data_IF_263815583588
#
_entry.id   IF_263815583588
#
_cell.length_a   1.000
_cell.length_b   1.000
_cell.length_c   1.000
_cell.angle_alpha   90.00
_cell.angle_beta   90.00
_cell.angle_gamma   90.00
#
_symmetry.space_group_name_H-M   'P 1'
#
loop_
_entity.id
_entity.type
_entity.pdbx_description
1 polymer ?
#
# COMPACT_ATOMS: atom_id res chain seq x y z
N UNK A 1 19.31 -0.79 45.23
CA UNK A 1 19.10 -2.21 45.43
C UNK A 1 17.93 -1.96 44.37
N UNK A 2 17.61 -1.81 43.39
CA UNK A 2 16.67 -1.69 42.64
C UNK A 2 17.23 -1.23 41.12
N UNK A 3 18.30 -1.17 40.96
CA UNK A 3 19.44 -0.97 39.42
C UNK A 3 19.67 -2.48 39.32
N UNK A 4 20.47 -2.92 39.96
CA UNK A 4 20.40 -4.77 39.78
C UNK A 4 19.47 -5.45 39.45
N UNK A 5 18.50 -5.08 39.67
CA UNK A 5 17.03 -6.00 39.20
C UNK A 5 16.87 -5.84 37.91
N UNK A 6 17.25 -4.54 36.78
CA UNK A 6 16.79 -4.19 35.69
C UNK A 6 17.58 -4.74 34.66
N UNK A 7 18.92 -4.79 35.13
CA UNK A 7 20.42 -4.99 33.98
C UNK A 7 20.21 -6.63 34.17
N UNK A 8 19.85 -7.41 35.07
CA UNK A 8 19.20 -9.29 35.05
C UNK A 8 18.18 -8.69 33.93
N UNK A 9 17.27 -8.81 34.04
CA UNK A 9 16.54 -8.60 33.11
C UNK A 9 16.76 -8.65 31.66
N UNK A 10 17.39 -7.37 31.13
CA UNK A 10 17.89 -7.39 30.10
C UNK A 10 18.59 -7.97 29.04
N UNK A 11 19.45 -8.71 30.53
CA UNK A 11 20.89 -9.61 29.96
C UNK A 11 20.08 -11.42 29.53
N UNK A 12 18.87 -11.34 30.51
CA UNK A 12 17.84 -12.74 30.30
C UNK A 12 17.17 -12.54 28.92
N UNK A 13 17.06 -11.33 28.45
CA UNK A 13 16.07 -11.69 26.99
C UNK A 13 17.34 -11.61 26.05
N UNK A 14 18.28 -11.08 26.09
CA UNK A 14 19.50 -11.27 24.94
C UNK A 14 20.54 -12.83 25.34
N UNK A 15 19.86 -13.52 26.10
CA UNK A 15 20.67 -14.84 26.14
C UNK A 15 19.75 -16.18 25.37
N UNK A 16 18.33 -15.78 25.08
CA UNK A 16 17.40 -16.85 24.31
C UNK A 16 17.58 -16.69 23.04
N UNK A 17 18.36 -15.82 22.57
CA UNK A 17 18.29 -15.56 21.23
C UNK A 17 19.09 -16.44 20.06
N UNK A 18 19.79 -17.76 20.48
CA UNK A 18 20.78 -18.55 19.37
C UNK A 18 19.26 -19.74 19.52
N UNK A 19 18.49 -19.94 20.53
CA UNK A 19 17.78 -21.06 20.12
C UNK A 19 16.56 -21.00 18.90
N UNK A 20 16.52 -19.96 18.29
CA UNK A 20 15.58 -19.95 17.10
C UNK A 20 16.47 -19.94 15.48
N UNK A 21 17.70 -20.16 15.89
CA UNK A 21 18.46 -20.89 14.52
C UNK A 21 17.66 -21.94 14.24
N UNK A 22 16.11 -22.23 14.10
CA UNK A 22 15.77 -23.57 13.52
C UNK A 22 16.82 -24.21 12.72
N UNK A 23 17.14 -25.08 12.59
CA UNK A 23 17.93 -25.45 11.64
C UNK A 23 16.54 -26.05 10.92
N UNK A 24 16.91 -25.82 10.10
CA UNK A 24 15.76 -25.51 8.89
C UNK A 24 15.40 -27.47 8.92
N UNK A 25 14.54 -28.23 9.32
CA UNK A 25 15.34 -29.59 9.01
C UNK A 25 15.19 -30.04 7.20
N UNK A 26 16.21 -30.66 7.59
CA UNK A 26 16.59 -31.23 5.85
C UNK A 26 15.45 -31.51 5.18
N UNK A 27 14.76 -32.42 5.89
CA UNK A 27 13.53 -32.97 5.56
C UNK A 27 12.65 -32.38 4.29
N UNK A 28 12.75 -31.02 4.74
CA UNK A 28 12.36 -30.29 3.82
C UNK A 28 12.64 -29.48 2.54
N UNK A 29 13.57 -30.33 2.22
CA UNK A 29 14.81 -29.73 1.36
C UNK A 29 14.96 -31.19 0.65
N UNK A 30 14.12 -32.19 0.62
CA UNK A 30 14.35 -33.80 0.45
C UNK A 30 13.35 -34.01 -0.11
N UNK A 31 12.04 -33.44 -0.45
CA UNK A 31 11.21 -33.55 -1.14
C UNK A 31 12.11 -33.61 -2.65
N UNK A 32 11.65 -35.05 -3.48
CA UNK A 32 12.24 -34.90 -5.03
C UNK A 32 11.74 -34.09 -5.82
N UNK A 33 12.25 -32.96 -6.42
CA UNK A 33 11.99 -31.83 -7.08
C UNK A 33 11.51 -32.71 -8.29
N UNK A 34 10.15 -32.47 -8.23
CA UNK A 34 9.34 -33.26 -9.45
C UNK A 34 9.38 -32.47 -10.64
N UNK A 35 10.43 -32.81 -11.57
CA UNK A 35 10.65 -32.94 -13.03
C UNK A 35 9.04 -32.49 -13.45
N UNK A 36 9.48 -31.22 -14.19
CA UNK A 36 8.21 -31.01 -14.63
C UNK A 36 7.42 -31.66 -15.53
N UNK A 37 6.09 -31.85 -15.50
CA UNK A 37 4.64 -32.72 -16.42
C UNK A 37 5.54 -32.57 -18.04
N UNK A 38 6.05 -31.24 -17.99
CA UNK A 38 6.11 -31.00 -19.62
C UNK A 38 4.69 -30.68 -20.45
N UNK A 39 4.70 -31.41 -21.40
CA UNK A 39 3.25 -31.03 -21.99
C UNK A 39 2.37 -32.45 -21.77
N UNK A 40 2.75 -32.79 -21.16
CA UNK A 40 1.67 -33.84 -20.68
C UNK A 40 0.81 -33.44 -19.37
N UNK A 41 1.18 -32.54 -18.91
CA UNK A 41 0.69 -31.63 -17.67
C UNK A 41 -1.08 -30.90 -18.33
N UNK A 42 -0.88 -30.74 -19.72
CA UNK A 42 -2.07 -30.55 -20.45
C UNK A 42 -3.26 -31.49 -20.52
N UNK A 43 -2.57 -32.76 -20.26
CA UNK A 43 -4.04 -34.09 -20.34
C UNK A 43 -4.44 -34.14 -19.19
N UNK A 44 -3.76 -33.24 -17.99
CA UNK A 44 -4.40 -33.41 -16.98
C UNK A 44 -5.89 -32.22 -16.73
N UNK A 45 -6.83 -32.45 -17.15
CA UNK A 45 -8.13 -31.88 -17.09
C UNK A 45 -8.35 -31.32 -16.09
N UNK A 46 -8.30 -32.52 -15.38
CA UNK A 46 -8.83 -31.87 -13.38
C UNK A 46 -7.92 -31.04 -13.08
N UNK A 47 -6.71 -30.84 -13.25
CA UNK A 47 -5.61 -29.83 -12.29
C UNK A 47 -6.19 -28.22 -13.32
N UNK A 48 -6.34 -28.71 -14.92
CA UNK A 48 -6.49 -27.36 -15.13
C UNK A 48 -7.92 -26.61 -14.99
N UNK A 49 -8.89 -27.18 -14.55
CA UNK A 49 -10.21 -26.95 -14.28
C UNK A 49 -10.44 -26.48 -12.98
N UNK A 50 -9.59 -26.88 -11.70
CA UNK A 50 -9.56 -26.04 -10.64
C UNK A 50 -8.60 -25.25 -10.97
N UNK A 51 -7.27 -24.99 -11.15
CA UNK A 51 -6.55 -24.29 -11.55
C UNK A 51 -7.19 -22.90 -11.83
N UNK A 52 -7.97 -23.41 -13.05
CA UNK A 52 -8.61 -22.25 -13.77
C UNK A 52 -9.71 -21.44 -13.01
N UNK A 53 -10.31 -22.18 -11.78
CA UNK A 53 -11.41 -21.75 -10.94
C UNK A 53 -10.51 -20.96 -10.24
N UNK A 54 -9.55 -21.31 -9.49
CA UNK A 54 -8.59 -20.63 -8.59
C UNK A 54 -8.25 -19.35 -8.78
N UNK A 55 -7.72 -19.42 -10.31
CA UNK A 55 -7.23 -18.14 -10.83
C UNK A 55 -8.37 -17.02 -11.20
N UNK A 56 -9.90 -17.76 -11.59
CA UNK A 56 -10.86 -17.03 -11.56
C UNK A 56 -11.49 -16.24 -10.37
N UNK A 57 -11.25 -17.00 -9.24
CA UNK A 57 -11.46 -16.77 -7.71
C UNK A 57 -10.21 -15.53 -6.92
N UNK A 58 -9.23 -15.94 -7.68
CA UNK A 58 -8.07 -14.94 -7.30
C UNK A 58 -8.71 -13.59 -8.06
N UNK A 59 -8.68 -13.70 -9.17
CA UNK A 59 -8.93 -12.24 -10.10
C UNK A 59 -10.27 -11.62 -9.60
N UNK A 60 -11.32 -12.37 -9.24
CA UNK A 60 -12.51 -11.57 -8.37
C UNK A 60 -12.40 -10.75 -7.00
N UNK A 61 -11.78 -12.06 -6.38
CA UNK A 61 -11.29 -11.27 -5.00
C UNK A 61 -10.74 -10.34 -4.92
N UNK A 62 -9.24 -10.30 -5.86
CA UNK A 62 -8.56 -9.13 -5.94
C UNK A 62 -9.45 -7.78 -6.85
N UNK A 63 -10.60 -7.98 -7.91
CA UNK A 63 -11.47 -6.80 -8.18
C UNK A 63 -11.82 -6.47 -6.97
N UNK A 64 -12.41 -7.15 -5.81
CA UNK A 64 -13.45 -6.84 -5.17
C UNK A 64 -12.41 -5.49 -3.86
N UNK A 65 -10.90 -5.89 -3.86
CA UNK A 65 -10.16 -5.06 -3.46
C UNK A 65 -10.33 -3.49 -4.25
N UNK A 66 -9.44 -3.82 -5.66
CA UNK A 66 -9.40 -3.33 -6.78
C UNK A 66 -10.31 -2.26 -6.70
N UNK A 67 -11.65 -2.32 -6.80
CA UNK A 67 -12.72 -1.39 -7.40
C UNK A 67 -13.08 -1.18 -6.18
N UNK A 68 -12.57 -0.97 -4.64
CA UNK A 68 -13.16 -0.70 -3.59
C UNK A 68 -13.64 1.12 -3.97
N UNK A 69 -14.84 1.23 -3.35
CA UNK A 69 -15.61 2.45 -3.48
C UNK A 69 -14.69 3.98 -3.15
N UNK A 70 -13.75 3.55 -2.02
CA UNK A 70 -13.15 4.96 -1.71
C UNK A 70 -11.90 4.77 -2.84
N UNK A 71 -11.25 4.12 -3.33
CA UNK A 71 -9.98 4.45 -4.60
C UNK A 71 -10.38 5.17 -5.65
N UNK A 72 -12.09 5.16 -6.14
CA UNK A 72 -12.21 6.72 -6.93
C UNK A 72 -12.46 7.81 -6.30
N UNK A 73 -12.23 8.08 -5.45
CA UNK A 73 -12.37 9.03 -4.59
C UNK A 73 -10.99 9.77 -4.08
N UNK A 74 -10.02 8.97 -4.18
CA UNK A 74 -8.42 9.52 -4.49
C UNK A 74 -7.78 9.35 -5.44
N UNK A 75 -8.20 9.38 -6.36
CA UNK A 75 -7.55 8.66 -7.75
C UNK A 75 -6.85 9.68 -8.02
N UNK A 76 -5.89 11.15 -8.07
CA UNK A 76 -5.86 12.16 -8.19
C UNK A 76 -4.44 11.89 -9.48
N UNK A 77 -3.98 11.21 -9.49
CA UNK A 77 -2.61 10.46 -10.34
C UNK A 77 -2.63 9.45 -10.90
N UNK A 78 -2.27 9.38 -12.00
CA UNK A 78 -1.99 8.23 -13.11
C UNK A 78 -1.62 6.92 -12.48
N UNK A 79 -0.74 6.89 -11.50
CA UNK A 79 -0.61 6.11 -10.74
C UNK A 79 -1.52 4.85 -10.06
N UNK A 80 -2.32 6.16 -9.87
CA UNK A 80 -3.60 5.69 -8.85
C UNK A 80 -4.57 5.51 -9.44
N UNK A 81 -4.93 5.77 -10.86
CA UNK A 81 -5.86 5.44 -11.74
C UNK A 81 -5.73 3.94 -12.61
N UNK A 82 -4.38 3.45 -12.56
CA UNK A 82 -3.40 2.23 -12.79
C UNK A 82 -3.42 1.51 -11.86
N UNK A 83 -3.19 1.72 -10.49
CA UNK A 83 -4.08 0.65 -9.51
C UNK A 83 -4.46 -0.57 -9.65
N UNK A 84 -5.79 -0.21 -10.10
CA UNK A 84 -6.58 -1.16 -10.11
C UNK A 84 -6.32 -2.36 -10.67
N UNK A 85 -5.80 -2.17 -11.85
CA UNK A 85 -4.85 -3.06 -12.77
C UNK A 85 -3.78 -4.06 -11.90
N UNK A 86 -3.19 -2.92 -11.64
CA UNK A 86 -1.92 -3.85 -10.65
C UNK A 86 -2.30 -4.61 -9.82
N UNK A 87 -3.60 -4.30 -8.86
CA UNK A 87 -4.13 -5.41 -7.69
C UNK A 87 -4.30 -6.40 -8.01
N UNK A 88 -4.97 -6.40 -9.22
CA UNK A 88 -5.74 -7.82 -10.14
C UNK A 88 -4.38 -8.58 -10.49
N UNK A 89 -3.68 -8.25 -10.79
CA UNK A 89 -2.46 -8.68 -11.49
C UNK A 89 -1.62 -9.45 -10.33
N UNK A 90 -1.06 -8.52 -9.61
CA UNK A 90 -0.87 -9.42 -8.14
C UNK A 90 -1.40 -10.68 -7.26
N UNK A 91 -2.87 -9.98 -7.42
CA UNK A 91 -3.56 -11.24 -7.03
C UNK A 91 -3.64 -12.45 -7.79
N UNK A 92 -3.38 -12.43 -9.03
CA UNK A 92 -3.30 -13.85 -9.76
C UNK A 92 -1.68 -14.23 -9.74
N UNK A 93 -0.42 -13.04 -9.51
CA UNK A 93 0.76 -13.67 -9.43
C UNK A 93 0.95 -14.42 -7.94
N UNK A 94 0.24 -14.18 -6.81
CA UNK A 94 0.05 -14.55 -6.10
C UNK A 94 -0.63 -15.62 -5.98
N UNK A 95 -1.73 -16.44 -6.75
CA UNK A 95 -2.32 -17.51 -7.19
C UNK A 95 -1.89 -18.63 -7.25
N UNK A 96 -0.59 -17.74 -8.40
CA UNK A 96 0.43 -18.64 -9.44
C UNK A 96 1.01 -19.20 -8.44
N UNK A 97 1.71 -18.02 -8.04
CA UNK A 97 2.88 -19.01 -6.53
C UNK A 97 2.33 -20.07 -5.57
N UNK A 98 0.58 -19.93 -5.06
CA UNK A 98 0.14 -20.96 -4.31
C UNK A 98 0.48 -22.04 -5.09
N UNK A 99 -0.28 -22.24 -6.29
CA UNK A 99 -0.30 -22.78 -7.19
C UNK A 99 0.54 -24.21 -7.14
N UNK A 100 1.94 -23.17 -7.53
CA UNK A 100 3.13 -23.87 -8.35
C UNK A 100 3.53 -24.08 -6.26
N UNK A 101 3.60 -23.77 -5.82
CA UNK A 101 3.88 -24.32 -3.96
C UNK A 101 3.35 -25.56 -3.81
N UNK A 102 2.22 -25.61 -4.11
CA UNK A 102 1.21 -26.83 -3.45
C UNK A 102 1.72 -27.71 -4.61
N UNK A 103 2.06 -27.63 -5.57
CA UNK A 103 2.23 -28.33 -6.73
C UNK A 103 3.87 -29.32 -7.08
N UNK A 104 4.62 -28.25 -6.30
CA UNK A 104 5.93 -28.71 -6.78
C UNK A 104 6.97 -28.35 -5.77
N UNK A 105 6.36 -28.18 -4.47
CA UNK A 105 7.07 -28.09 -3.34
C UNK A 105 7.88 -26.67 -2.33
N UNK A 106 8.01 -26.63 -1.13
CA UNK A 106 8.49 -25.43 -0.80
C UNK A 106 9.57 -24.53 -1.46
N UNK A 107 10.53 -25.22 -1.94
CA UNK A 107 11.59 -25.01 -2.82
C UNK A 107 11.21 -23.52 -3.89
N UNK A 108 9.92 -24.04 -4.73
CA UNK A 108 9.98 -22.92 -5.61
C UNK A 108 8.87 -21.71 -5.28
N UNK A 109 8.84 -21.51 -3.75
CA UNK A 109 8.15 -20.86 -3.10
C UNK A 109 9.30 -19.94 -2.64
N UNK A 110 10.62 -20.68 -2.16
CA UNK A 110 11.58 -20.06 -1.52
C UNK A 110 12.68 -19.19 -2.93
N UNK A 111 12.04 -20.17 -4.03
CA UNK A 111 13.12 -18.92 -5.10
C UNK A 111 12.05 -18.33 -5.81
N UNK A 112 10.64 -17.91 -5.64
CA UNK A 112 9.97 -16.71 -5.86
C UNK A 112 10.04 -15.61 -5.47
N UNK A 113 10.27 -16.20 -3.89
CA UNK A 113 10.30 -15.31 -2.69
C UNK A 113 11.34 -14.27 -2.74
N UNK A 114 12.61 -15.13 -3.34
CA UNK A 114 13.84 -14.63 -3.38
C UNK A 114 13.67 -13.43 -4.70
N UNK A 115 13.27 -14.04 -5.89
CA UNK A 115 12.87 -13.05 -7.00
C UNK A 115 11.99 -11.68 -6.49
N UNK A 116 11.01 -12.08 -6.05
CA UNK A 116 10.28 -10.68 -5.19
C UNK A 116 10.65 -9.62 -4.45
N UNK A 117 11.85 -10.34 -3.56
CA UNK A 117 12.22 -9.43 -2.42
C UNK A 117 13.67 -8.60 -3.59
N UNK A 118 14.26 -9.36 -4.37
CA UNK A 118 15.31 -8.44 -5.24
C UNK A 118 14.49 -7.55 -6.05
N UNK A 119 13.37 -7.76 -6.48
CA UNK A 119 12.67 -6.71 -7.35
C UNK A 119 12.40 -5.60 -6.43
N UNK A 120 11.44 -5.61 -5.45
CA UNK A 120 11.48 -4.99 -4.27
C UNK A 120 12.14 -3.79 -3.96
N UNK A 121 14.17 -4.51 -3.52
CA UNK A 121 15.28 -3.84 -3.21
C UNK A 121 15.41 -2.66 -4.42
N UNK A 122 15.20 -3.29 -5.50
CA UNK A 122 15.60 -2.18 -6.62
C UNK A 122 14.35 -0.97 -7.06
N UNK A 123 13.37 -1.48 -6.79
CA UNK A 123 12.00 -0.43 -6.61
C UNK A 123 11.71 0.59 -5.82
N UNK A 124 11.71 1.85 -6.19
CA UNK A 124 11.47 2.83 -5.01
C UNK A 124 10.10 3.26 -4.94
N UNK A 125 9.43 2.71 -3.64
CA UNK A 125 7.80 2.69 -3.27
C UNK A 125 7.48 4.62 -3.17
N UNK A 126 6.60 4.79 -3.69
CA UNK A 126 6.47 6.34 -3.17
C UNK A 126 5.19 6.76 -2.71
N UNK A 127 4.68 5.34 -2.23
CA UNK A 127 3.50 5.45 -1.45
C UNK A 127 3.70 4.06 -0.19
N UNK A 128 3.13 4.46 0.82
CA UNK A 128 3.31 3.27 1.60
C UNK A 128 2.05 2.67 1.61
N UNK A 129 0.59 3.21 1.73
CA UNK A 129 -0.15 3.22 1.30
C UNK A 129 -0.74 2.13 0.40
N UNK A 130 -0.30 2.73 -0.89
CA UNK A 130 -0.48 1.91 -1.82
C UNK A 130 0.24 0.39 -2.18
N UNK A 131 1.94 0.19 -1.29
CA UNK A 131 2.32 -1.05 -1.44
C UNK A 131 1.23 -1.77 -0.63
N UNK A 132 1.27 -1.31 0.84
CA UNK A 132 -0.03 -2.10 1.79
C UNK A 132 -1.00 -3.12 0.90
N UNK A 133 -1.57 -1.93 0.13
CA UNK A 133 -2.74 -2.85 -1.13
C UNK A 133 -2.62 -3.99 -1.53
N UNK A 134 -1.19 -3.59 -2.38
CA UNK A 134 -0.39 -4.59 -3.38
C UNK A 134 -0.36 -6.07 -2.60
N UNK A 135 0.10 -6.09 -1.41
CA UNK A 135 0.88 -6.88 -0.65
C UNK A 135 -0.36 -7.56 -0.05
N UNK A 136 -1.28 -7.06 0.47
CA UNK A 136 -2.27 -7.74 1.12
C UNK A 136 -3.18 -8.42 -0.08
N UNK A 137 -3.22 -7.71 -1.62
CA UNK A 137 -4.20 -7.94 -2.38
C UNK A 137 -3.45 -9.75 -2.72
N UNK A 138 -2.21 -9.77 -2.87
CA UNK A 138 -0.84 -10.90 -3.14
C UNK A 138 -1.47 -11.43 -2.52
N UNK A 139 -1.38 -11.30 -0.73
CA UNK A 139 -1.38 -12.72 -0.42
C UNK A 139 -2.66 -13.60 -0.12
N UNK A 140 -3.58 -12.69 -0.67
CA UNK A 140 -5.40 -13.03 -0.85
C UNK A 140 -5.62 -13.76 -1.81
N UNK A 141 -4.88 -13.62 -3.20
CA UNK A 141 -4.28 -14.60 -4.11
C UNK A 141 -3.37 -15.54 -3.97
N UNK A 142 -2.08 -15.27 -2.71
CA UNK A 142 -1.87 -16.62 -2.60
C UNK A 142 -2.53 -17.52 -1.52
N UNK A 143 -3.50 -17.56 -0.98
CA UNK A 143 -4.45 -17.62 -0.36
C UNK A 143 -5.94 -19.05 -1.12
N UNK A 144 -5.80 -18.38 -2.53
CA UNK A 144 -6.67 -18.91 -3.28
C UNK A 144 -5.59 -20.01 -3.82
N UNK A 145 -4.55 -20.00 -4.15
CA UNK A 145 -3.60 -20.68 -4.77
C UNK A 145 -3.21 -21.75 -3.65
N UNK A 146 -3.13 -22.19 -2.32
CA UNK A 146 -2.51 -22.34 -1.65
C UNK A 146 -3.92 -23.86 -0.96
N UNK A 147 -4.93 -23.65 -2.02
CA UNK A 147 -6.04 -24.05 -1.88
C UNK A 147 -7.50 -23.80 -0.52
N UNK A 148 -6.89 -22.47 0.02
CA UNK A 148 -7.63 -21.97 1.01
C UNK A 148 -8.70 -21.18 0.52
N UNK A 149 -9.75 -21.49 -0.10
CA UNK A 149 -10.44 -20.06 -0.89
C UNK A 149 -11.59 -19.60 0.54
N UNK A 150 -11.58 -20.29 1.58
CA UNK A 150 -11.91 -19.98 2.50
C UNK A 150 -11.62 -18.95 3.77
N UNK A 151 -10.30 -18.91 3.34
CA UNK A 151 -9.53 -18.06 3.83
C UNK A 151 -9.25 -16.67 3.10
N UNK A 152 -9.43 -16.77 1.89
CA UNK A 152 -9.16 -15.85 1.13
C UNK A 152 -10.18 -15.00 0.86
N UNK A 153 -11.31 -15.53 1.39
CA UNK A 153 -12.57 -15.11 1.08
C UNK A 153 -12.90 -14.13 2.14
N UNK A 154 -12.37 -14.63 3.57
CA UNK A 154 -12.53 -14.04 4.85
C UNK A 154 -11.75 -12.83 5.17
N UNK A 155 -10.20 -13.08 4.28
CA UNK A 155 -9.54 -12.07 4.61
C UNK A 155 -9.22 -10.85 3.38
N UNK A 156 -10.38 -11.65 2.50
CA UNK A 156 -10.78 -10.47 1.16
C UNK A 156 -11.50 -9.08 2.41
N UNK A 157 -12.89 -9.88 2.59
CA UNK A 157 -14.25 -8.68 3.86
C UNK A 157 -13.23 -8.06 4.86
N UNK A 158 -12.56 -9.25 5.54
CA UNK A 158 -11.69 -8.36 6.32
C UNK A 158 -10.74 -6.90 5.68
N UNK A 159 -9.76 -7.42 4.77
CA UNK A 159 -9.07 -5.93 3.77
C UNK A 159 -10.18 -4.84 3.52
N UNK A 160 -11.49 -5.59 2.79
CA UNK A 160 -12.33 -4.21 2.34
C UNK A 160 -12.85 -3.63 3.73
N UNK A 161 -13.03 -4.41 4.84
CA UNK A 161 -13.48 -3.50 5.79
C UNK A 161 -12.46 -2.44 6.24
N UNK A 162 -11.10 -2.79 6.49
CA UNK A 162 -9.77 -2.55 7.10
C UNK A 162 -9.79 -0.85 5.92
N UNK A 163 -9.51 -1.51 5.25
CA UNK A 163 -9.36 -0.25 3.49
C UNK A 163 -10.39 0.86 4.14
N UNK A 164 -11.84 0.81 4.18
CA UNK A 164 -13.04 1.48 4.53
C UNK A 164 -12.77 2.08 5.93
N UNK A 165 -11.99 1.74 6.74
CA UNK A 165 -12.02 2.22 8.04
C UNK A 165 -10.37 3.11 8.03
N UNK A 166 -9.35 2.79 7.59
CA UNK A 166 -8.24 3.38 7.15
C UNK A 166 -8.56 4.25 6.02
N UNK A 167 -8.88 4.21 4.97
CA UNK A 167 -9.28 5.47 4.25
C UNK A 167 -10.39 6.07 4.73
N UNK A 168 -10.59 6.24 5.92
CA UNK A 168 -11.77 7.54 6.65
C UNK A 168 -11.17 8.51 6.24
N UNK A 169 -9.40 8.58 6.61
CA UNK A 169 -8.48 9.91 7.13
C UNK A 169 -8.28 9.95 5.91
N UNK A 170 -8.58 10.91 4.84
CA UNK A 170 -7.17 11.70 3.97
C UNK A 170 -6.46 12.94 4.12
N UNK A 171 -5.47 13.00 4.35
CA UNK A 171 -4.71 14.51 4.31
C UNK A 171 -4.53 14.92 3.60
N UNK A 172 -4.23 15.92 2.69
CA UNK A 172 -4.47 16.38 1.67
C UNK A 172 -3.46 17.74 2.07
N UNK A 173 -1.99 17.51 1.55
CA UNK A 173 -1.18 18.33 1.22
C UNK A 173 -0.94 19.56 0.17
N UNK A 174 -1.32 20.59 0.49
CA UNK A 174 -1.23 21.77 -0.86
C UNK A 174 0.12 22.06 -0.48
N UNK A 175 0.71 22.36 -1.48
CA UNK A 175 2.36 22.68 -1.83
C UNK A 175 2.42 24.57 -2.72
N UNK A 176 2.30 25.40 -2.05
CA UNK A 176 2.52 26.68 -2.26
C UNK A 176 3.85 27.22 -2.84
N UNK A 177 3.61 27.46 -4.19
CA UNK A 177 5.14 27.74 -5.11
C UNK A 177 5.47 29.35 -5.69
N UNK A 178 6.71 29.65 -5.52
CA UNK A 178 6.39 31.00 -6.52
C UNK A 178 6.05 32.67 -5.76
N UNK A 179 5.86 32.41 -4.23
CA UNK A 179 5.16 33.64 -3.36
C UNK A 179 6.95 34.25 -3.33
N UNK A 180 6.19 36.16 -3.26
CA UNK A 180 6.80 37.23 -3.64
C UNK A 180 7.81 37.39 -1.73
N UNK A 181 8.98 37.29 -2.22
CA UNK A 181 10.14 37.24 -1.28
C UNK A 181 9.81 38.46 0.51
N UNK A 182 8.75 39.30 -0.16
CA UNK A 182 8.57 40.31 0.95
C UNK A 182 7.37 39.81 1.89
N UNK A 183 6.16 38.71 1.10
CA UNK A 183 5.12 38.63 2.08
C UNK A 183 4.77 37.28 2.05
N UNK A 184 5.76 36.13 1.90
CA UNK A 184 5.25 34.59 2.61
C UNK A 184 4.72 34.43 3.61
N UNK A 185 4.62 35.35 4.49
CA UNK A 185 4.48 34.99 5.74
C UNK A 185 2.78 35.92 6.22
N UNK A 186 2.34 36.54 5.13
CA UNK A 186 1.40 37.27 5.07
C UNK A 186 0.82 36.45 4.25
N UNK A 187 1.17 35.76 2.94
CA UNK A 187 0.08 34.82 1.95
C UNK A 187 0.16 34.29 2.77
N UNK A 188 1.30 33.04 3.78
CA UNK A 188 0.50 32.08 4.41
C UNK A 188 -0.72 32.13 5.74
N UNK A 189 -0.73 33.31 6.25
CA UNK A 189 -1.66 33.50 6.92
C UNK A 189 -2.59 33.47 6.20
N UNK A 190 -2.93 34.44 5.21
CA UNK A 190 -4.23 34.46 4.20
C UNK A 190 -4.71 33.03 3.63
N UNK A 191 -3.78 32.27 3.34
CA UNK A 191 -3.78 30.96 2.97
C UNK A 191 -4.62 30.23 4.00
N UNK A 192 -3.85 30.10 5.18
CA UNK A 192 -3.84 29.79 6.67
C UNK A 192 -5.68 29.66 7.08
N UNK A 193 -6.17 31.07 7.18
CA UNK A 193 -7.40 31.70 7.14
C UNK A 193 -8.54 30.98 6.41
N UNK A 194 -8.25 31.09 5.01
CA UNK A 194 -9.25 30.15 3.88
C UNK A 194 -9.47 29.26 4.41
N UNK A 195 -8.10 28.05 5.13
CA UNK A 195 -8.22 26.58 5.15
C UNK A 195 -9.33 26.30 6.38
N UNK A 196 -9.11 27.27 7.43
CA UNK A 196 -9.28 27.25 8.75
C UNK A 196 -11.19 27.17 8.82
N UNK A 197 -11.35 28.45 7.93
CA UNK A 197 -12.67 28.75 7.33
C UNK A 197 -13.60 27.75 7.03
N UNK A 198 -13.20 27.36 6.28
CA UNK A 198 -13.54 25.60 5.61
C UNK A 198 -13.97 24.25 5.83
N UNK A 199 -13.57 24.34 7.51
CA UNK A 199 -13.74 23.60 7.95
C UNK A 199 -12.05 22.45 8.11
N UNK A 200 -11.16 22.82 7.47
CA UNK A 200 -9.82 21.80 6.83
C UNK A 200 -9.29 22.24 8.34
N UNK A 201 -9.27 20.59 8.90
CA UNK A 201 -7.98 20.85 9.62
C UNK A 201 -6.55 20.67 10.05
N UNK A 202 -5.93 21.64 10.21
CA UNK A 202 -4.49 21.67 9.44
C UNK A 202 -3.86 20.72 10.62
N UNK A 203 -3.18 19.74 9.75
CA UNK A 203 -2.20 18.82 10.77
C UNK A 203 -0.92 19.26 10.46
N UNK A 204 -0.26 19.90 10.05
CA UNK A 204 1.12 20.46 9.70
C UNK A 204 1.17 22.03 9.33
N UNK A 205 2.37 22.79 9.46
CA UNK A 205 2.33 24.27 8.72
C UNK A 205 3.97 23.90 8.13
N UNK A 206 4.34 23.95 6.88
CA UNK A 206 6.19 23.91 7.30
C UNK A 206 5.98 25.13 5.91
N UNK A 207 6.80 26.63 6.24
CA UNK A 207 7.13 27.59 6.07
C UNK A 207 8.67 27.81 5.11
N UNK A 208 9.30 27.33 4.03
CA UNK A 208 10.43 27.53 3.93
C UNK A 208 10.67 29.15 2.71
N UNK A 209 11.19 29.45 3.57
CA UNK A 209 11.44 31.41 3.24
C UNK A 209 12.64 31.05 2.19
N UNK A 210 13.97 30.31 2.18
CA UNK A 210 14.36 29.88 1.32
C UNK A 210 14.22 29.84 -0.01
N UNK A 211 13.62 28.73 -0.06
CA UNK A 211 12.81 28.31 -0.99
C UNK A 211 11.57 28.99 -2.11
N UNK A 212 10.96 30.33 -1.19
CA UNK A 212 9.83 31.00 -1.41
C UNK A 212 8.60 30.03 -1.61
N UNK A 213 8.13 28.67 -0.57
CA UNK A 213 6.98 27.74 -0.62
C UNK A 213 7.06 27.65 0.66
N UNK A 214 5.78 27.31 0.61
CA UNK A 214 4.85 27.00 2.02
C UNK A 214 4.05 25.66 1.86
N UNK A 215 4.43 24.79 2.70
CA UNK A 215 3.30 23.60 2.49
C UNK A 215 2.47 23.46 3.56
N UNK A 216 1.47 23.18 3.27
CA UNK A 216 0.10 22.81 4.21
C UNK A 216 -0.19 21.46 4.06
N UNK A 217 -0.56 20.46 4.82
CA UNK A 217 -0.97 19.59 4.95
C UNK A 217 -2.35 19.50 6.07
N UNK A 218 -3.62 19.69 5.67
CA UNK A 218 -4.79 19.32 6.21
C UNK A 218 -5.61 18.36 5.95
N UNK A 219 -6.20 17.79 6.64
CA UNK A 219 -7.08 16.85 6.65
C UNK A 219 -8.62 17.60 6.52
N UNK A 220 -9.44 16.97 5.76
CA UNK A 220 -10.96 17.73 5.58
C UNK A 220 -11.86 16.36 5.23
N UNK A 221 -13.31 16.67 5.61
CA UNK A 221 -14.35 15.49 5.97
C UNK A 221 -15.03 15.99 4.36
N UNK A 222 -15.12 16.69 3.56
CA UNK A 222 -15.33 17.27 2.18
C UNK A 222 -14.85 16.62 1.24
N UNK A 223 -15.85 15.88 0.28
CA UNK A 223 -15.73 15.51 -0.80
C UNK A 223 -15.14 15.79 -2.57
N UNK A 224 -15.59 16.97 -2.40
CA UNK A 224 -15.53 17.61 -3.53
C UNK A 224 -14.30 18.65 -3.45
N UNK A 225 -13.55 18.79 -2.14
CA UNK A 225 -12.75 19.85 -1.71
C UNK A 225 -11.96 20.36 -2.91
N UNK A 226 -10.99 19.49 -3.91
CA UNK A 226 -10.13 19.90 -4.97
C UNK A 226 -10.25 20.93 -5.60
N UNK A 227 -11.26 21.00 -6.60
CA UNK A 227 -11.90 21.99 -7.42
C UNK A 227 -12.73 23.24 -7.12
N UNK A 228 -13.51 22.80 -5.37
CA UNK A 228 -13.78 23.85 -5.01
C UNK A 228 -13.02 24.93 -4.24
N UNK A 229 -11.64 24.45 -3.45
CA UNK A 229 -10.82 24.99 -3.11
C UNK A 229 -9.75 25.66 -3.70
N UNK A 230 -9.05 25.17 -4.79
CA UNK A 230 -9.14 25.53 -5.92
C UNK A 230 -9.42 26.57 -6.84
N UNK A 231 -11.00 26.90 -6.74
CA UNK A 231 -11.88 28.22 -7.58
C UNK A 231 -11.20 29.31 -5.53
N UNK A 232 -11.87 28.85 -4.86
CA UNK A 232 -11.88 29.11 -3.89
C UNK A 232 -10.31 30.39 -3.55
N UNK A 233 -9.33 29.45 -3.51
CA UNK A 233 -7.74 29.66 -4.08
C UNK A 233 -7.82 30.99 -5.03
N UNK A 234 -7.83 30.84 -6.13
CA UNK A 234 -8.21 31.39 -7.64
C UNK A 234 -8.47 33.02 -6.98
N UNK A 235 -9.68 32.55 -6.43
CA UNK A 235 -10.56 33.72 -6.56
C UNK A 235 -10.76 35.15 -5.14
N UNK A 236 -10.27 34.29 -4.09
CA UNK A 236 -10.47 35.12 -2.57
C UNK A 236 -8.97 35.48 -2.49
N UNK A 237 -7.68 35.14 -3.21
CA UNK A 237 -6.45 35.43 -2.99
C UNK A 237 -6.59 36.65 -3.77
N UNK A 238 -5.58 37.87 -3.29
CA UNK A 238 -5.56 39.22 -3.57
C UNK A 238 -4.35 38.74 -4.80
N UNK A 239 -3.96 39.42 -6.08
CA UNK A 239 -3.49 39.17 -7.22
C UNK A 239 -1.90 39.60 -6.57
N UNK A 240 -1.36 40.62 -6.03
CA UNK A 240 -0.24 40.32 -5.72
C UNK A 240 0.59 39.24 -4.46
N UNK A 241 -0.44 38.43 -4.04
CA UNK A 241 0.31 37.53 -3.22
C UNK A 241 -0.19 35.84 -3.75
N UNK A 242 -0.43 35.79 -4.98
CA UNK A 242 -0.38 34.62 -5.66
C UNK A 242 0.76 34.36 -6.15
N UNK A 243 0.52 33.18 -5.50
CA UNK A 243 1.55 32.06 -6.06
C UNK A 243 1.02 30.72 -7.00
N UNK A 244 2.01 29.67 -7.51
CA UNK A 244 1.34 28.72 -8.33
C UNK A 244 1.52 27.69 -7.25
N UNK A 245 0.03 26.99 -7.34
CA UNK A 245 -0.38 26.21 -6.26
C UNK A 245 -0.02 25.08 -7.05
N UNK A 246 0.44 24.28 -6.48
CA UNK A 246 0.84 22.61 -6.49
C UNK A 246 0.01 21.84 -5.56
N UNK A 247 -0.75 20.61 -6.10
CA UNK A 247 -1.17 20.23 -4.84
C UNK A 247 -0.87 18.58 -5.03
N UNK A 248 -0.41 17.84 -4.04
CA UNK A 248 -0.24 16.57 -3.78
C UNK A 248 -0.92 15.75 -2.97
N UNK A 249 -1.42 14.43 -3.09
CA UNK A 249 -2.45 13.56 -2.21
C UNK A 249 -1.83 12.63 -1.65
N UNK A 250 -1.84 12.60 -0.43
CA UNK A 250 -1.06 11.45 0.16
C UNK A 250 -2.44 10.93 1.09
#
# INVERSE_FOLDING_TARGET
MKSVLNVLTTSLVLVAMPAWSQEMPESLFQEPVSMGEGWQGFADVGFLVSTTLTLLLAVILGAIIAYHPKHGQTADTLAEIEAPKVYIMYAVIGAIIGIMVVKYGLVVGFVLFGIGGLIRFRTSLRSASLTGRVIFTTLIGLSCGLDLPHVAVLATVFGYVLIYVLDASVAYRIDIRSLPSNHVVEAAAAYRALLEQDDCRIVSEKKDLGKKRVTFIFRTSKHDTHRDLQNLLETQIDGSLKGSVNWEID
#
